data_IF_238080014342
#
_entry.id   IF_238080014342
#
_cell.length_a   1.000
_cell.length_b   1.000
_cell.length_c   1.000
_cell.angle_alpha   90.00
_cell.angle_beta   90.00
_cell.angle_gamma   90.00
#
_symmetry.space_group_name_H-M   'P 1'
#
loop_
_entity.id
_entity.type
_entity.pdbx_description
1 polymer ?
#
# COMPACT_ATOMS: atom_id res chain seq x y z
N UNK A 1 -24.10 13.70 0.30
CA UNK A 1 -24.49 12.18 0.57
C UNK A 1 -25.53 12.54 1.88
N UNK A 2 -24.78 13.34 2.59
CA UNK A 2 -26.00 13.74 4.16
C UNK A 2 -27.25 14.22 3.79
N UNK A 3 -27.40 14.86 2.64
CA UNK A 3 -28.54 15.53 1.95
C UNK A 3 -29.98 14.54 1.30
N UNK A 4 -29.08 13.10 1.03
CA UNK A 4 -30.44 12.55 0.06
C UNK A 4 -31.02 11.48 1.07
N UNK A 5 -32.19 11.14 0.74
CA UNK A 5 -33.68 11.02 1.15
C UNK A 5 -33.05 9.38 2.01
N UNK A 6 -32.11 8.55 1.53
CA UNK A 6 -31.77 7.80 2.24
C UNK A 6 -30.66 8.04 3.52
N UNK A 7 -29.85 8.60 3.37
CA UNK A 7 -29.15 9.16 4.68
C UNK A 7 -29.94 9.76 5.08
N UNK A 8 -30.99 9.95 5.07
CA UNK A 8 -31.57 10.76 6.40
C UNK A 8 -32.41 9.81 6.74
N UNK A 9 -33.19 8.98 6.76
CA UNK A 9 -33.58 7.80 6.76
C UNK A 9 -32.56 6.93 7.46
N UNK A 10 -31.24 6.62 7.19
CA UNK A 10 -30.50 5.87 8.13
C UNK A 10 -30.22 6.72 9.82
N UNK A 11 -30.06 7.90 9.30
CA UNK A 11 -29.81 8.90 10.45
C UNK A 11 -31.18 8.85 11.28
N UNK A 12 -32.54 8.75 11.13
CA UNK A 12 -33.80 8.77 11.75
C UNK A 12 -33.50 7.36 12.51
N UNK A 13 -33.30 6.18 11.81
CA UNK A 13 -32.94 4.90 12.39
C UNK A 13 -32.16 4.73 13.65
N UNK A 14 -31.24 5.16 13.39
CA UNK A 14 -30.08 5.89 14.22
C UNK A 14 -30.65 6.42 15.10
N UNK A 15 -31.17 7.40 15.12
CA UNK A 15 -31.55 8.42 16.73
C UNK A 15 -32.90 7.44 16.88
N UNK A 16 -33.55 7.32 16.23
CA UNK A 16 -34.64 6.66 16.84
C UNK A 16 -34.65 5.00 17.76
N UNK A 17 -33.64 4.52 17.24
CA UNK A 17 -33.63 2.65 17.94
C UNK A 17 -32.32 2.14 17.97
N UNK A 18 -31.20 2.99 17.52
CA UNK A 18 -29.80 2.78 17.24
C UNK A 18 -28.98 2.54 18.46
N UNK A 19 -29.22 4.10 18.49
CA UNK A 19 -28.14 5.00 19.35
C UNK A 19 -28.10 4.59 20.70
N UNK A 20 -29.30 3.82 21.44
CA UNK A 20 -29.10 3.50 23.00
C UNK A 20 -29.15 1.68 22.62
N UNK A 21 -28.66 1.12 21.90
CA UNK A 21 -29.40 -0.01 21.55
C UNK A 21 -27.60 -0.85 22.06
N UNK A 22 -27.87 -1.96 22.94
CA UNK A 22 -26.67 -2.53 23.88
C UNK A 22 -26.36 -4.28 22.56
N UNK A 23 -25.06 -4.26 22.45
CA UNK A 23 -25.07 -5.32 21.77
C UNK A 23 -25.72 -6.51 23.05
N UNK A 24 -25.16 -7.00 23.93
CA UNK A 24 -25.82 -8.05 24.72
C UNK A 24 -27.21 -8.32 24.35
N UNK A 25 -28.42 -7.13 24.24
CA UNK A 25 -29.54 -7.35 24.06
C UNK A 25 -30.04 -7.84 22.34
N UNK A 26 -29.07 -7.09 21.40
CA UNK A 26 -29.16 -7.93 20.38
C UNK A 26 -28.63 -9.20 20.03
N UNK A 27 -28.03 -10.03 21.34
CA UNK A 27 -27.96 -11.55 20.84
C UNK A 27 -28.71 -12.10 21.91
N UNK A 28 -29.16 -11.48 22.73
CA UNK A 28 -30.15 -12.11 23.85
C UNK A 28 -32.04 -11.60 22.73
N UNK A 29 -32.08 -11.23 21.72
CA UNK A 29 -33.33 -11.07 21.41
C UNK A 29 -33.02 -12.00 20.14
N UNK A 30 -31.87 -12.23 19.31
CA UNK A 30 -31.72 -12.95 17.98
C UNK A 30 -30.66 -14.12 18.65
N UNK A 31 -30.24 -15.89 19.05
CA UNK A 31 -29.93 -16.45 19.30
C UNK A 31 -29.11 -17.10 17.73
N UNK A 32 -29.48 -16.67 16.48
CA UNK A 32 -28.63 -16.76 14.99
C UNK A 32 -28.22 -15.77 14.72
N UNK A 33 -27.79 -15.15 15.57
CA UNK A 33 -27.22 -13.24 15.33
C UNK A 33 -26.04 -13.70 14.42
N UNK A 34 -24.95 -14.82 14.92
CA UNK A 34 -23.31 -14.78 13.98
C UNK A 34 -24.15 -15.59 12.64
N UNK A 35 -25.32 -16.67 12.24
CA UNK A 35 -25.23 -17.06 11.39
C UNK A 35 -25.93 -15.84 10.25
N UNK A 36 -26.81 -15.08 10.97
CA UNK A 36 -27.43 -13.83 10.01
C UNK A 36 -26.39 -12.76 9.89
N UNK A 37 -25.68 -12.47 10.20
CA UNK A 37 -24.71 -11.45 10.32
C UNK A 37 -23.09 -12.11 9.57
N UNK A 38 -22.90 -12.64 9.21
CA UNK A 38 -21.33 -13.22 8.24
C UNK A 38 -21.90 -13.60 6.98
N UNK A 39 -20.44 -13.22 6.51
CA UNK A 39 -20.56 -13.29 4.91
C UNK A 39 -19.47 -14.45 5.01
N UNK A 40 -18.84 -15.59 3.82
CA UNK A 40 -18.39 -16.08 3.75
C UNK A 40 -17.88 -16.00 2.08
N UNK A 41 -16.36 -16.08 1.80
CA UNK A 41 -15.72 -16.13 0.00
C UNK A 41 -14.36 -16.91 0.66
N UNK A 42 -14.28 -17.91 -0.42
CA UNK A 42 -13.67 -18.85 -0.02
C UNK A 42 -13.42 -19.53 1.25
N UNK A 43 -12.35 -19.15 2.16
CA UNK A 43 -11.80 -18.94 3.56
C UNK A 43 -11.83 -18.34 4.02
N UNK A 44 -12.11 -17.15 3.70
CA UNK A 44 -12.42 -15.27 4.36
C UNK A 44 -13.90 -16.13 5.11
N UNK A 45 -13.72 -15.66 6.02
CA UNK A 45 -15.11 -15.37 6.92
C UNK A 45 -14.92 -13.91 7.15
N UNK A 46 -15.54 -13.19 6.97
CA UNK A 46 -16.37 -11.64 7.58
C UNK A 46 -17.23 -11.94 8.54
N UNK A 47 -17.19 -12.00 9.88
CA UNK A 47 -17.76 -11.81 10.83
C UNK A 47 -18.62 -10.43 11.46
N UNK A 48 -19.61 -9.75 10.90
CA UNK A 48 -20.50 -8.61 11.82
C UNK A 48 -21.66 -8.65 12.54
N UNK A 49 -21.50 -9.95 13.03
CA UNK A 49 -22.64 -10.04 13.99
C UNK A 49 -22.58 -8.95 15.65
N UNK A 50 -21.09 -8.89 15.47
CA UNK A 50 -20.61 -7.96 16.88
C UNK A 50 -20.30 -6.21 16.45
N UNK A 51 -21.42 -5.63 15.13
CA UNK A 51 -21.66 -4.38 14.55
C UNK A 51 -23.10 -4.54 15.52
N UNK A 52 -23.28 -3.19 15.68
CA UNK A 52 -24.74 -2.56 16.13
C UNK A 52 -25.15 -2.10 14.84
N UNK A 53 -25.87 -3.85 14.31
CA UNK A 53 -26.73 -3.20 13.29
C UNK A 53 -27.71 -4.18 13.61
N UNK A 54 -28.94 -4.15 12.74
CA UNK A 54 -30.39 -5.43 12.20
C UNK A 54 -30.82 -4.82 11.55
N UNK A 55 -31.49 -5.76 10.76
CA UNK A 55 -31.78 -5.99 9.43
C UNK A 55 -32.78 -4.92 8.88
N UNK A 56 -33.14 -4.06 9.75
CA UNK A 56 -33.54 -3.09 9.38
C UNK A 56 -32.23 -1.82 8.83
N UNK A 57 -31.35 -2.21 9.93
CA UNK A 57 -30.21 -1.39 9.40
C UNK A 57 -29.46 -1.56 7.88
N UNK A 58 -29.50 -3.16 7.25
CA UNK A 58 -28.30 -3.52 6.38
C UNK A 58 -29.39 -3.06 5.42
N UNK A 59 -30.86 -3.15 5.30
CA UNK A 59 -32.07 -2.65 4.47
C UNK A 59 -31.76 -1.16 4.08
N UNK A 60 -31.77 -0.58 4.83
CA UNK A 60 -30.74 1.46 5.14
C UNK A 60 -29.90 1.39 4.46
N UNK A 61 -28.63 0.62 4.86
CA UNK A 61 -27.65 0.66 4.47
C UNK A 61 -27.24 0.10 2.57
N UNK A 62 -28.14 -0.70 2.52
CA UNK A 62 -28.63 -1.20 1.33
C UNK A 62 -29.11 -0.09 0.22
N UNK A 63 -30.09 0.79 0.64
CA UNK A 63 -30.44 2.00 0.13
C UNK A 63 -29.31 2.66 -0.44
N UNK A 64 -28.76 3.08 0.80
CA UNK A 64 -28.12 4.16 0.41
C UNK A 64 -26.85 3.94 -0.45
N UNK A 65 -25.94 2.23 -0.49
CA UNK A 65 -25.27 2.18 -1.50
C UNK A 65 -25.84 2.49 -2.64
N UNK A 66 -27.44 1.87 -3.16
CA UNK A 66 -28.09 2.07 -4.26
C UNK A 66 -27.83 3.35 -4.93
N UNK A 67 -28.83 4.59 -3.79
CA UNK A 67 -29.19 5.74 -3.97
C UNK A 67 -27.31 6.30 -4.44
N UNK A 68 -26.38 6.21 -3.74
CA UNK A 68 -24.95 6.82 -4.08
C UNK A 68 -24.47 6.29 -5.20
N UNK A 69 -25.16 4.96 -5.91
CA UNK A 69 -24.30 4.49 -7.12
C UNK A 69 -23.20 4.01 -7.40
N UNK A 70 -23.08 3.25 -5.58
CA UNK A 70 -21.73 2.56 -5.61
C UNK A 70 -21.53 1.15 -6.77
N UNK A 71 -22.18 0.87 -7.06
CA UNK A 71 -21.91 -0.63 -8.49
C UNK A 71 -21.74 0.11 -9.02
N UNK A 72 -22.41 1.29 -9.76
CA UNK A 72 -22.03 2.35 -11.04
C UNK A 72 -20.91 2.48 -11.24
N UNK A 73 -20.00 3.52 -9.95
CA UNK A 73 -19.21 4.10 -10.01
C UNK A 73 -17.86 2.88 -10.35
N UNK A 74 -17.99 1.59 -9.55
CA UNK A 74 -17.32 0.19 -9.64
C UNK A 74 -17.06 -0.08 -10.89
N UNK A 75 -18.10 -0.29 -11.50
CA UNK A 75 -18.05 -0.55 -12.77
C UNK A 75 -17.15 0.54 -13.78
N UNK A 76 -17.25 1.73 -13.31
CA UNK A 76 -16.73 2.99 -13.69
C UNK A 76 -14.94 2.51 -13.43
N UNK A 77 -14.98 2.34 -12.51
CA UNK A 77 -13.55 2.13 -12.13
C UNK A 77 -12.87 0.64 -12.57
N UNK A 78 -13.45 -0.34 -12.75
CA UNK A 78 -13.09 -1.08 -13.85
C UNK A 78 -12.45 -1.01 -15.18
N UNK A 79 -13.60 -0.04 -15.83
CA UNK A 79 -13.47 0.49 -17.46
C UNK A 79 -12.56 1.52 -17.06
N UNK A 80 -12.16 1.94 -16.40
CA UNK A 80 -10.88 3.24 -16.67
C UNK A 80 -11.62 4.85 -16.49
N UNK A 81 -12.75 4.37 -16.04
CA UNK A 81 -13.32 5.84 -16.41
C UNK A 81 -12.53 6.96 -15.37
N UNK A 82 -12.63 8.12 -15.49
CA UNK A 82 -12.01 9.29 -14.57
C UNK A 82 -13.31 9.69 -13.27
N UNK A 83 -13.15 8.63 -12.49
CA UNK A 83 -13.84 8.88 -11.45
C UNK A 83 -13.65 9.75 -10.09
N UNK A 84 -12.48 9.84 -10.32
CA UNK A 84 -11.78 10.90 -9.23
C UNK A 84 -11.94 12.19 -10.11
N UNK A 85 -13.03 12.78 -8.81
CA UNK A 85 -13.46 14.02 -9.91
C UNK A 85 -12.99 15.71 -9.46
N UNK A 86 -12.34 14.81 -8.23
CA UNK A 86 -11.06 16.57 -7.75
C UNK A 86 -10.14 16.50 -8.42
N UNK A 87 -9.37 15.55 -8.57
CA UNK A 87 -8.17 15.48 -9.59
C UNK A 87 -8.37 14.97 -11.05
N UNK A 88 -9.21 14.85 -11.30
CA UNK A 88 -9.98 14.72 -12.58
C UNK A 88 -9.42 13.23 -13.19
N UNK A 89 -8.98 12.17 -12.74
CA UNK A 89 -8.24 11.01 -12.81
C UNK A 89 -9.00 9.95 -12.46
N UNK A 90 -8.33 8.51 -13.36
CA UNK A 90 -8.88 7.28 -13.12
C UNK A 90 -8.52 6.62 -11.83
N UNK A 91 -9.30 5.55 -11.50
CA UNK A 91 -8.70 4.88 -9.92
C UNK A 91 -8.65 4.13 -10.48
N UNK A 92 -7.52 3.09 -10.70
CA UNK A 92 -6.48 1.92 -11.35
C UNK A 92 -6.23 1.03 -10.08
N UNK A 93 -6.62 0.86 -9.12
CA UNK A 93 -5.96 -0.12 -8.34
C UNK A 93 -5.81 -1.15 -8.34
N UNK A 94 -7.39 -1.58 -9.35
CA UNK A 94 -7.33 -2.76 -9.79
C UNK A 94 -6.07 -2.87 -10.98
N UNK A 95 -6.18 -2.54 -11.89
CA UNK A 95 -4.90 -2.70 -12.80
C UNK A 95 -3.70 -3.36 -12.64
N UNK A 96 -3.05 -2.84 -11.08
CA UNK A 96 -2.28 -3.71 -10.50
C UNK A 96 -2.57 -5.21 -9.88
N UNK A 97 -3.71 -5.67 -9.90
CA UNK A 97 -4.18 -6.73 -9.15
C UNK A 97 -4.84 -7.81 -10.91
N UNK A 98 -5.10 -7.51 -12.57
CA UNK A 98 -5.22 -7.72 -13.39
C UNK A 98 -4.57 -8.61 -13.54
N UNK A 99 -4.48 -9.90 -13.45
CA UNK A 99 -3.56 -10.79 -13.71
C UNK A 99 -3.83 -11.70 -15.08
N UNK A 100 -5.23 -11.16 -15.54
CA UNK A 100 -5.52 -12.01 -16.93
C UNK A 100 -5.40 -10.69 -18.01
N UNK A 101 -4.59 -10.01 -17.65
CA UNK A 101 -3.93 -8.72 -18.33
C UNK A 101 -5.17 -8.21 -19.32
N UNK A 102 -6.24 -8.56 -18.77
CA UNK A 102 -7.59 -7.66 -19.66
C UNK A 102 -7.10 -6.22 -20.29
N UNK A 103 -7.26 -5.65 -21.28
CA UNK A 103 -6.94 -4.33 -21.37
C UNK A 103 -7.88 -3.38 -20.60
N UNK A 104 -7.24 -1.93 -20.17
CA UNK A 104 -8.14 -1.23 -19.41
C UNK A 104 -7.45 0.28 -20.07
N UNK A 105 -8.34 0.95 -20.73
CA UNK A 105 -8.30 1.79 -21.04
C UNK A 105 -8.92 3.31 -20.80
N UNK A 106 -7.48 4.03 -20.58
CA UNK A 106 -7.61 5.07 -19.95
C UNK A 106 -7.25 6.32 -21.43
N UNK A 107 -8.07 7.41 -21.38
CA UNK A 107 -7.48 8.53 -22.58
C UNK A 107 -7.46 7.88 -24.23
N UNK A 108 -7.80 6.54 -24.38
CA UNK A 108 -7.56 6.12 -25.35
C UNK A 108 -6.62 4.67 -25.57
N UNK A 109 -5.52 4.91 -24.32
CA UNK A 109 -4.34 3.68 -24.51
C UNK A 109 -4.74 3.01 -23.26
N UNK A 110 -4.21 1.69 -23.75
CA UNK A 110 -4.12 0.69 -22.79
C UNK A 110 -3.26 0.90 -21.42
N UNK A 111 -3.35 0.89 -20.46
CA UNK A 111 -2.45 0.85 -19.67
C UNK A 111 -1.67 -0.36 -19.03
N UNK A 112 -2.09 -1.72 -19.16
CA UNK A 112 -1.97 -2.89 -18.76
C UNK A 112 -0.36 -3.04 -19.08
N UNK A 113 -0.19 -2.97 -20.65
CA UNK A 113 1.52 -3.34 -20.79
C UNK A 113 2.65 -2.82 -19.96
N UNK A 114 2.36 -1.54 -19.80
CA UNK A 114 3.13 -0.73 -18.70
C UNK A 114 3.10 -1.28 -17.55
N UNK A 115 2.47 -1.32 -16.53
CA UNK A 115 1.73 -1.96 -15.66
C UNK A 115 2.99 -3.56 -15.38
N UNK A 116 2.74 -4.44 -16.76
CA UNK A 116 3.33 -5.55 -16.85
C UNK A 116 4.88 -5.21 -16.78
N UNK A 117 5.15 -4.67 -17.30
CA UNK A 117 6.54 -3.82 -17.30
C UNK A 117 7.36 -3.53 -16.24
N UNK A 118 6.58 -2.60 -14.90
CA UNK A 118 7.21 -2.04 -14.30
C UNK A 118 7.15 -3.67 -12.90
N UNK A 119 5.96 -4.61 -13.17
CA UNK A 119 5.87 -5.43 -12.44
C UNK A 119 7.21 -6.58 -12.43
N UNK A 120 7.26 -6.62 -14.14
CA UNK A 120 8.62 -7.65 -14.69
C UNK A 120 9.97 -7.56 -14.13
N UNK A 121 10.11 -5.49 -14.29
CA UNK A 121 11.32 -5.35 -13.77
C UNK A 121 11.33 -5.21 -12.37
N UNK A 122 10.14 -5.17 -11.42
CA UNK A 122 10.68 -5.48 -9.88
C UNK A 122 11.00 -7.37 -9.73
N UNK A 123 10.11 -7.80 -10.44
CA UNK A 123 10.15 -9.00 -10.32
C UNK A 123 11.61 -9.58 -10.80
N UNK A 124 12.69 -9.09 -11.30
CA UNK A 124 13.98 -9.13 -12.27
C UNK A 124 14.57 -8.90 -10.76
N UNK A 125 14.46 -7.55 -10.43
CA UNK A 125 15.53 -6.74 -9.23
C UNK A 125 15.08 -7.44 -7.91
N UNK A 126 13.78 -8.31 -7.37
CA UNK A 126 13.94 -8.55 -6.32
C UNK A 126 14.54 -10.34 -6.58
N UNK A 127 14.12 -11.45 -7.52
CA UNK A 127 14.78 -12.39 -7.49
C UNK A 127 16.11 -12.51 -7.62
N UNK A 128 16.99 -10.57 -8.15
CA UNK A 128 18.37 -10.66 -7.86
C UNK A 128 19.28 -10.29 -6.47
N UNK A 129 18.33 -9.43 -5.83
CA UNK A 129 18.48 -9.74 -4.49
C UNK A 129 18.10 -10.41 -3.36
N UNK A 130 17.53 -11.47 -4.07
CA UNK A 130 17.07 -12.58 -3.15
C UNK A 130 17.72 -13.71 -3.73
N UNK A 131 18.80 -13.89 -4.56
CA UNK A 131 19.20 -14.46 -4.93
C UNK A 131 21.44 -14.62 -4.42
N UNK A 132 21.59 -13.42 -4.23
CA UNK A 132 22.43 -12.79 -4.05
C UNK A 132 23.51 -12.50 -4.94
N UNK A 133 22.53 -12.56 -6.28
CA UNK A 133 23.57 -11.83 -7.33
C UNK A 133 23.51 -10.27 -7.22
N UNK A 134 22.78 -9.81 -6.61
CA UNK A 134 22.52 -8.04 -6.51
C UNK A 134 23.57 -8.56 -5.07
N UNK A 135 24.77 -7.33 -5.05
CA UNK A 135 25.68 -7.62 -4.25
C UNK A 135 26.09 -5.58 -4.01
N UNK A 136 26.30 -5.24 -2.72
CA UNK A 136 26.76 -3.96 -2.42
C UNK A 136 28.15 -3.66 -2.79
N UNK A 137 28.60 -2.21 -3.09
CA UNK A 137 29.79 -2.24 -3.22
C UNK A 137 31.07 -2.81 -3.35
N UNK A 138 31.11 -3.29 -1.76
CA UNK A 138 31.93 -4.35 -1.53
C UNK A 138 31.96 -5.64 -2.33
N UNK A 139 31.27 -6.00 -3.22
CA UNK A 139 30.59 -7.36 -3.24
C UNK A 139 30.48 -8.57 -2.81
N UNK A 140 29.98 -7.69 -0.91
CA UNK A 140 28.96 -8.46 -0.45
C UNK A 140 27.62 -8.95 -0.80
N UNK A 141 26.96 -10.03 -0.49
CA UNK A 141 25.55 -10.12 -0.75
C UNK A 141 24.10 -9.52 0.41
N UNK A 142 23.56 -8.83 0.49
CA UNK A 142 22.77 -8.04 0.58
C UNK A 142 22.08 -8.82 1.28
N UNK A 143 21.59 -8.66 2.83
CA UNK A 143 21.79 -9.40 4.11
C UNK A 143 20.38 -8.77 4.64
N UNK A 144 20.52 -7.08 4.22
CA UNK A 144 19.33 -6.05 5.35
C UNK A 144 18.58 -5.49 4.36
N UNK A 145 17.15 -5.50 3.99
CA UNK A 145 16.51 -4.51 3.23
C UNK A 145 16.03 -3.22 4.15
N UNK A 146 15.90 -2.25 3.83
CA UNK A 146 15.49 -1.16 4.86
C UNK A 146 14.52 -0.05 4.29
N UNK A 147 13.16 -0.25 4.14
CA UNK A 147 12.32 0.42 3.70
C UNK A 147 12.18 1.80 4.22
N UNK A 148 12.14 2.66 3.43
CA UNK A 148 12.06 3.94 4.43
C UNK A 148 10.92 5.02 3.46
N UNK A 149 9.93 4.98 4.23
CA UNK A 149 8.40 5.73 3.80
C UNK A 149 7.18 5.62 5.07
N UNK A 150 6.12 6.66 4.57
CA UNK A 150 5.43 6.73 5.78
C UNK A 150 3.92 6.56 4.97
N UNK A 151 2.69 6.40 6.11
CA UNK A 151 1.98 6.11 5.30
C UNK A 151 1.35 4.69 4.28
N UNK A 152 0.95 5.08 3.20
CA UNK A 152 0.67 3.91 2.85
C UNK A 152 1.85 3.39 2.08
N UNK A 153 3.08 3.93 1.79
CA UNK A 153 4.39 3.60 1.35
C UNK A 153 5.10 2.97 2.66
N UNK A 154 4.71 2.82 3.94
CA UNK A 154 4.89 1.97 4.99
C UNK A 154 4.09 0.89 5.77
N UNK A 155 2.88 1.35 5.68
CA UNK A 155 1.81 0.14 6.45
C UNK A 155 1.13 -0.93 5.59
N UNK A 156 1.26 -0.75 4.13
CA UNK A 156 0.89 -2.19 3.49
C UNK A 156 2.26 -2.96 3.42
N UNK A 157 3.97 -2.76 2.96
CA UNK A 157 5.01 -2.92 2.70
C UNK A 157 4.73 -3.65 4.69
N UNK A 158 4.84 -3.12 5.62
CA UNK A 158 4.96 -3.60 7.00
C UNK A 158 3.59 -5.01 7.21
N UNK A 159 2.55 -4.37 6.73
CA UNK A 159 1.68 -5.68 6.81
C UNK A 159 1.61 -6.96 6.18
N UNK A 160 2.61 -6.35 5.31
CA UNK A 160 2.26 -7.88 4.06
C UNK A 160 3.57 -8.72 4.62
N UNK A 161 4.74 -7.88 5.10
CA UNK A 161 6.12 -8.97 5.34
C UNK A 161 5.75 -9.36 6.43
N UNK A 162 4.58 -9.16 7.36
CA UNK A 162 4.81 -9.54 8.97
C UNK A 162 3.58 -10.65 9.22
N UNK A 163 2.66 -10.30 7.79
CA UNK A 163 1.77 -11.57 7.72
C UNK A 163 1.84 -12.76 6.45
N UNK A 164 3.24 -12.26 6.62
CA UNK A 164 4.04 -13.92 5.15
C UNK A 164 5.40 -14.08 6.03
N UNK A 165 5.69 -13.58 6.95
CA UNK A 165 6.50 -14.11 8.08
C UNK A 165 7.00 -15.34 7.95
N UNK A 166 6.37 -16.51 7.71
CA UNK A 166 6.37 -17.81 7.90
C UNK A 166 7.09 -18.74 7.01
N UNK A 167 6.63 -17.50 5.47
CA UNK A 167 7.58 -17.84 4.09
C UNK A 167 8.45 -17.04 3.81
N UNK A 168 9.21 -16.21 5.17
CA UNK A 168 10.32 -15.35 4.39
C UNK A 168 11.51 -15.81 4.41
N UNK A 169 12.47 -16.08 3.70
CA UNK A 169 13.69 -16.13 3.38
C UNK A 169 14.26 -15.42 4.51
N UNK A 170 14.88 -16.46 5.46
CA UNK A 170 15.44 -16.18 6.64
C UNK A 170 17.01 -15.73 6.65
N UNK A 171 17.76 -15.64 5.56
CA UNK A 171 18.84 -14.54 5.48
C UNK A 171 19.00 -13.29 5.05
N UNK A 172 17.62 -13.13 4.65
CA UNK A 172 17.46 -11.82 4.09
C UNK A 172 16.15 -10.84 5.35
N UNK A 173 16.63 -9.91 6.23
CA UNK A 173 16.03 -9.44 7.02
C UNK A 173 15.39 -7.99 6.29
N UNK A 174 14.46 -8.04 6.50
CA UNK A 174 13.18 -6.41 6.32
C UNK A 174 13.16 -5.30 7.57
N UNK A 175 13.69 -4.25 6.95
CA UNK A 175 13.57 -3.43 8.05
C UNK A 175 12.62 -2.23 7.66
N UNK A 176 12.12 -1.30 8.82
CA UNK A 176 10.83 -0.59 8.28
C UNK A 176 11.49 0.88 9.11
N UNK A 177 11.39 2.07 8.41
CA UNK A 177 11.68 3.36 9.01
C UNK A 177 10.74 4.14 8.55
N UNK A 178 9.60 4.55 9.71
CA UNK A 178 8.50 5.36 9.10
C UNK A 178 8.54 6.51 9.56
N UNK A 179 8.94 6.70 10.93
CA UNK A 179 8.81 7.80 11.71
C UNK A 179 10.49 9.18 11.37
N UNK A 180 10.19 9.89 11.39
CA UNK A 180 11.32 11.21 11.64
C UNK A 180 11.95 11.18 12.46
N UNK A 181 11.40 11.20 13.52
CA UNK A 181 12.00 10.68 15.30
C UNK A 181 13.56 10.53 14.83
N UNK A 182 14.61 10.72 15.01
CA UNK A 182 16.19 10.78 14.92
C UNK A 182 16.03 9.02 15.55
N UNK A 183 15.63 8.54 16.65
CA UNK A 183 15.92 7.48 17.52
C UNK A 183 15.32 6.51 16.61
N UNK A 184 14.40 6.28 15.66
CA UNK A 184 13.79 5.36 14.63
C UNK A 184 14.82 4.87 13.65
N UNK A 185 15.42 5.96 12.80
CA UNK A 185 16.31 5.53 11.91
C UNK A 185 17.56 5.21 12.70
N UNK A 186 18.47 5.76 13.73
CA UNK A 186 19.50 5.34 14.46
C UNK A 186 19.31 4.25 15.14
N UNK A 187 18.15 3.55 15.84
CA UNK A 187 18.32 2.18 16.33
C UNK A 187 18.50 1.44 15.13
N UNK A 188 17.68 1.39 14.07
CA UNK A 188 17.94 0.78 13.34
C UNK A 188 19.04 0.27 12.33
N UNK A 189 19.77 1.77 11.87
CA UNK A 189 21.14 1.50 11.61
C UNK A 189 22.19 0.75 12.51
N UNK A 190 21.69 0.57 13.66
CA UNK A 190 23.04 0.43 14.73
C UNK A 190 23.39 -1.06 14.68
N UNK A 191 22.19 -1.66 14.50
CA UNK A 191 22.37 -3.55 14.03
C UNK A 191 22.51 -3.53 12.60
N UNK A 192 23.13 -2.69 11.84
CA UNK A 192 23.14 -3.26 10.23
C UNK A 192 24.62 -2.76 10.00
N UNK A 193 24.97 -3.30 8.43
CA UNK A 193 25.84 -3.21 7.66
C UNK A 193 25.96 -2.88 6.92
N UNK A 194 26.75 -1.84 7.19
CA UNK A 194 26.50 -0.73 5.31
C UNK A 194 26.90 -1.40 4.24
N UNK A 195 27.65 -2.40 4.18
CA UNK A 195 28.37 -3.26 2.94
C UNK A 195 27.32 -4.52 2.64
N UNK A 196 26.09 -5.26 3.21
CA UNK A 196 25.25 -5.49 3.14
C UNK A 196 23.62 -4.95 3.39
N UNK A 197 23.80 -3.92 3.44
CA UNK A 197 22.37 -3.23 3.06
C UNK A 197 21.83 -2.81 2.25
N UNK A 198 20.44 -2.82 1.67
CA UNK A 198 19.91 -1.99 0.96
C UNK A 198 18.90 -1.18 1.29
N UNK A 199 18.72 0.29 0.98
CA UNK A 199 17.67 0.95 1.28
C UNK A 199 16.77 0.99 0.29
N UNK A 200 15.33 0.99 0.42
CA UNK A 200 14.20 1.39 -0.59
C UNK A 200 13.53 2.79 -0.15
N UNK A 201 13.81 3.64 -0.94
CA UNK A 201 12.84 4.92 -0.38
C UNK A 201 11.85 4.96 -1.21
N UNK A 202 10.88 4.98 -0.40
CA UNK A 202 9.81 4.79 -0.93
C UNK A 202 8.64 6.16 -0.74
N UNK A 203 8.60 7.43 -1.95
CA UNK A 203 7.86 8.21 -1.72
C UNK A 203 7.37 8.26 -2.96
N UNK A 204 6.05 8.67 -3.44
CA UNK A 204 5.17 9.17 -4.62
C UNK A 204 5.93 10.08 -5.49
N UNK A 205 6.41 11.64 -4.35
CA UNK A 205 6.54 12.97 -5.13
C UNK A 205 8.39 12.38 -4.97
N UNK A 206 8.95 11.88 -4.35
CA UNK A 206 10.39 12.17 -3.69
C UNK A 206 10.03 13.40 -2.90
N UNK A 207 9.43 13.77 -2.30
CA UNK A 207 9.41 15.08 -1.19
C UNK A 207 9.24 15.23 0.04
N UNK A 208 8.37 13.95 0.25
CA UNK A 208 7.84 13.73 1.59
C UNK A 208 9.22 13.89 2.43
N UNK A 209 8.80 15.19 3.30
CA UNK A 209 9.61 15.64 4.81
C UNK A 209 10.19 14.56 5.39
N UNK A 210 9.41 13.73 6.25
CA UNK A 210 10.02 12.81 6.85
C UNK A 210 10.73 11.53 6.04
N UNK A 211 10.38 11.37 4.96
CA UNK A 211 11.00 10.00 4.41
C UNK A 211 12.35 10.27 3.52
N UNK A 212 12.02 11.92 3.21
CA UNK A 212 13.12 12.16 2.76
C UNK A 212 14.82 12.69 3.31
N UNK A 213 14.23 12.71 4.94
CA UNK A 213 14.77 13.21 6.24
C UNK A 213 15.73 11.71 6.56
N UNK A 214 15.05 10.51 6.71
CA UNK A 214 15.40 9.24 6.68
C UNK A 214 16.67 9.42 5.93
N UNK A 215 15.95 9.41 4.64
CA UNK A 215 16.60 8.71 3.52
C UNK A 215 18.47 9.23 3.00
N UNK A 216 17.99 10.61 4.01
CA UNK A 216 19.40 11.40 3.86
C UNK A 216 19.90 10.69 4.96
N UNK A 217 19.84 10.84 6.14
CA UNK A 217 20.32 10.24 7.12
C UNK A 217 21.21 8.58 6.78
N UNK A 218 20.43 7.72 6.14
CA UNK A 218 21.00 6.61 5.75
C UNK A 218 21.97 6.82 4.60
N UNK A 219 21.51 7.62 3.57
CA UNK A 219 22.81 8.25 3.00
C UNK A 219 24.02 8.79 3.54
N UNK A 220 24.05 9.35 4.48
CA UNK A 220 25.19 9.83 5.33
C UNK A 220 25.78 8.88 5.60
N UNK A 221 24.98 7.94 6.81
CA UNK A 221 25.59 6.86 7.59
C UNK A 221 26.10 5.54 6.45
N UNK A 222 25.55 5.59 5.07
CA UNK A 222 26.12 4.85 4.05
C UNK A 222 27.75 5.06 3.67
N UNK A 223 27.75 6.33 3.07
CA UNK A 223 28.72 7.14 2.91
C UNK A 223 30.21 7.08 3.63
N UNK A 224 29.63 7.51 5.21
CA UNK A 224 30.53 7.44 6.53
C UNK A 224 31.20 6.48 6.49
N UNK A 225 30.53 4.93 6.27
CA UNK A 225 30.87 3.62 6.49
C UNK A 225 31.94 3.35 5.16
N UNK A 226 31.47 3.49 3.92
CA UNK A 226 32.02 2.86 3.00
C UNK A 226 33.02 3.59 1.94
N UNK A 227 32.77 5.16 2.55
CA UNK A 227 34.17 6.01 1.71
C UNK A 227 33.76 6.19 0.51
N UNK A 228 32.74 5.57 -0.30
CA UNK A 228 32.45 6.25 -1.31
C UNK A 228 31.50 6.63 -2.17
N UNK A 229 31.29 7.66 -2.87
CA UNK A 229 30.22 8.08 -3.21
C UNK A 229 29.47 7.43 -4.31
N UNK A 230 29.76 6.74 -4.94
CA UNK A 230 29.50 5.42 -6.11
C UNK A 230 28.51 4.42 -5.36
N UNK A 231 28.87 4.38 -4.12
CA UNK A 231 28.01 3.03 -3.20
C UNK A 231 26.84 3.22 -3.26
N UNK A 232 25.83 4.70 -3.36
CA UNK A 232 24.31 4.96 -3.84
C UNK A 232 24.13 4.23 -4.19
N UNK A 233 24.80 3.75 -5.88
CA UNK A 233 24.20 3.28 -6.68
C UNK A 233 23.82 1.28 -6.53
N UNK A 234 24.84 1.01 -5.58
CA UNK A 234 24.39 -0.31 -4.99
C UNK A 234 23.52 -0.80 -3.76
N UNK A 235 23.48 0.32 -3.25
CA UNK A 235 22.64 0.14 -1.93
C UNK A 235 21.22 1.21 -1.75
N UNK A 236 20.91 1.82 -2.83
CA UNK A 236 19.54 2.12 -2.84
C UNK A 236 18.96 2.33 -4.28
N UNK A 237 17.92 1.90 -3.91
CA UNK A 237 15.94 1.64 -4.77
C UNK A 237 15.56 2.58 -4.73
N UNK A 238 14.91 3.35 -5.66
CA UNK A 238 13.45 3.92 -5.39
C UNK A 238 12.34 3.69 -5.81
N UNK A 239 11.22 3.60 -4.86
CA UNK A 239 9.26 3.58 -5.10
C UNK A 239 9.24 5.10 -5.46
N UNK A 240 8.85 5.81 -7.04
CA UNK A 240 8.62 6.95 -7.04
C UNK A 240 8.24 7.36 -8.94
N UNK A 241 7.79 8.23 -8.61
CA UNK A 241 7.00 8.67 -10.04
C UNK A 241 8.28 10.15 -10.41
N UNK A 242 8.98 10.19 -9.93
CA UNK A 242 9.72 11.56 -9.92
C UNK A 242 11.27 11.39 -10.00
N UNK A 243 11.91 10.61 -10.97
CA UNK A 243 12.72 10.56 -11.30
C UNK A 243 14.14 11.38 -11.65
N UNK A 244 13.77 12.94 -11.58
CA UNK A 244 14.45 13.91 -11.81
C UNK A 244 14.91 14.27 -10.71
N UNK A 245 14.16 13.90 -9.42
CA UNK A 245 14.59 13.89 -8.01
C UNK A 245 15.48 12.52 -7.46
N UNK A 246 14.72 11.67 -7.89
CA UNK A 246 15.67 10.67 -7.51
C UNK A 246 17.33 10.46 -7.71
N UNK A 247 16.99 10.77 -9.32
CA UNK A 247 18.77 11.07 -9.80
C UNK A 247 19.47 12.02 -9.07
N UNK A 248 19.23 13.07 -8.93
CA UNK A 248 19.31 13.91 -7.69
C UNK A 248 20.00 14.01 -7.01
N UNK A 249 19.18 12.76 -6.26
CA UNK A 249 19.19 12.39 -5.06
C UNK A 249 21.17 11.27 -5.04
N UNK A 250 21.23 11.13 -5.76
CA UNK A 250 22.24 9.73 -6.64
C UNK A 250 21.80 8.23 -6.67
N UNK A 251 20.57 8.07 -6.76
CA UNK A 251 19.88 6.85 -7.35
C UNK A 251 20.09 6.51 -8.50
N UNK A 252 20.78 5.84 -9.32
CA UNK A 252 20.55 5.15 -10.48
C UNK A 252 18.79 5.06 -10.58
N UNK A 253 18.57 5.75 -11.97
CA UNK A 253 17.24 5.82 -12.19
C UNK A 253 16.61 4.07 -13.06
N UNK A 254 17.87 3.57 -13.29
CA UNK A 254 17.48 2.14 -13.16
C UNK A 254 16.57 0.78 -12.16
N UNK A 255 17.13 1.54 -10.90
CA UNK A 255 16.51 0.89 -9.51
C UNK A 255 15.62 1.72 -9.55
N UNK A 256 14.87 2.88 -10.28
CA UNK A 256 13.64 3.55 -9.62
C UNK A 256 12.43 2.73 -10.55
N UNK A 257 11.53 2.28 -9.52
CA UNK A 257 10.43 1.51 -10.08
C UNK A 257 9.36 2.95 -9.67
N UNK A 258 8.49 2.85 -11.02
CA UNK A 258 7.29 4.15 -11.19
C UNK A 258 5.89 3.34 -10.87
N UNK A 259 5.45 4.24 -10.60
CA UNK A 259 3.78 3.81 -10.96
C UNK A 259 3.26 5.15 -11.18
N UNK A 260 1.96 5.12 -10.98
CA UNK A 260 0.85 5.87 -12.24
C UNK A 260 0.06 7.30 -11.11
N UNK A 261 -0.41 8.21 -11.60
CA UNK A 261 -0.97 9.48 -10.76
C UNK A 261 -2.47 8.53 -10.17
N UNK A 262 -2.90 8.14 -11.04
CA UNK A 262 -3.98 6.80 -11.16
C UNK A 262 -4.01 6.23 -9.79
N UNK A 263 -3.05 5.49 -9.12
CA UNK A 263 -2.47 5.15 -7.68
C UNK A 263 -2.79 6.03 -6.61
N UNK A 264 -3.39 5.55 -5.79
CA UNK A 264 -3.44 6.98 -4.35
C UNK A 264 -2.04 6.97 -3.70
N UNK A 265 -2.17 8.69 -3.02
CA UNK A 265 -1.18 8.18 -2.13
C UNK A 265 -1.43 7.40 -0.73
N UNK A 266 -1.88 6.76 -0.52
CA UNK A 266 -2.17 6.03 0.29
C UNK A 266 -2.22 4.43 0.41
N UNK A 267 -2.40 4.22 -1.15
CA UNK A 267 -2.50 2.80 -0.67
C UNK A 267 -1.32 1.77 -0.49
N UNK A 268 -1.89 1.10 0.15
CA UNK A 268 -1.11 0.32 0.44
C UNK A 268 -0.46 -0.98 -1.02
N UNK A 269 -0.86 -0.33 -1.94
CA UNK A 269 -0.39 -0.80 -2.99
C UNK A 269 0.47 -1.42 -4.08
N UNK A 270 1.50 -0.39 -3.22
CA UNK A 270 3.52 -0.48 -3.77
C UNK A 270 3.60 -1.89 -3.56
N UNK A 271 2.76 -2.93 -3.09
CA UNK A 271 3.49 -3.91 -2.92
C UNK A 271 3.25 -4.97 -3.87
N UNK A 272 4.19 -5.49 -4.70
CA UNK A 272 4.04 -6.88 -5.76
C UNK A 272 3.81 -8.02 -4.94
N UNK A 273 2.75 -8.51 -5.68
CA UNK A 273 2.25 -10.17 -5.17
C UNK A 273 3.37 -11.24 -4.84
#
# INVERSE_FOLDING_TARGET
MDATPAWKALQAHFDDKMKTQQMKELFASNPSRFDQFKASFGDILLDFSKNIVTDETMQLLEALLETSKVREMAGKMFSGEKINLTEKRAVLHVALRNRASTPIVVDGVDVMPEVNSVLGALEGFVNSVRSGEWKGSTGERITDVVNIGIGGSDLGPVMVTEALKPYTQRDLKVHFVSNVDGTHIAETLRELRAESTLFLVASKTFTTQETMTNAASAKEWLLSKLGDPKAIAAHFAALSTNAKAVAAFGIDTKNMFGFWDWVGRDSTEIVPR
#
